data_IF_205077508898
#
_entry.id   IF_205077508898
#
_cell.length_a   1.000
_cell.length_b   1.000
_cell.length_c   1.000
_cell.angle_alpha   90.00
_cell.angle_beta   90.00
_cell.angle_gamma   90.00
#
_symmetry.space_group_name_H-M   'P 1'
#
loop_
_entity.id
_entity.type
_entity.pdbx_description
1 polymer ?
#
# COMPACT_ATOMS: atom_id res chain seq x y z
N UNK A 1 26.70 -0.19 -15.27
CA UNK A 1 25.16 0.30 -15.82
C UNK A 1 24.67 -1.18 -15.96
N UNK A 2 24.56 -2.19 -15.86
CA UNK A 2 24.39 -3.46 -15.71
C UNK A 2 23.35 -3.63 -14.44
N UNK A 3 24.10 -2.98 -13.44
CA UNK A 3 23.64 -3.18 -12.08
C UNK A 3 22.46 -2.27 -11.71
N UNK A 4 22.26 -0.96 -12.46
CA UNK A 4 21.12 -0.22 -12.14
C UNK A 4 20.03 -0.44 -12.90
N UNK A 5 20.40 -1.24 -14.35
CA UNK A 5 19.17 -2.05 -14.94
C UNK A 5 18.60 -2.52 -14.25
N UNK A 6 19.52 -3.57 -13.35
CA UNK A 6 18.83 -5.29 -12.63
C UNK A 6 17.91 -4.19 -11.21
N UNK A 7 18.58 -2.95 -10.86
CA UNK A 7 17.71 -2.27 -9.75
C UNK A 7 16.12 -1.99 -10.03
N UNK A 8 16.46 -0.91 -10.98
CA UNK A 8 14.86 -0.76 -11.76
C UNK A 8 14.57 -2.01 -12.30
N UNK A 9 14.75 -2.68 -12.84
CA UNK A 9 13.74 -4.13 -12.88
C UNK A 9 12.61 -4.21 -11.85
N UNK A 10 13.91 -4.65 -10.78
CA UNK A 10 13.22 -5.22 -9.72
C UNK A 10 12.83 -4.40 -8.73
N UNK A 11 12.71 -3.01 -9.05
CA UNK A 11 11.95 -1.42 -8.39
C UNK A 11 10.39 -1.82 -9.25
N UNK A 12 10.25 -2.51 -10.51
CA UNK A 12 9.30 -2.32 -10.56
C UNK A 12 8.36 -3.38 -11.02
N UNK A 13 9.28 -4.90 -10.60
CA UNK A 13 8.54 -6.16 -10.09
C UNK A 13 7.65 -5.57 -8.27
N UNK A 14 8.31 -4.72 -7.48
CA UNK A 14 8.39 -4.43 -6.71
C UNK A 14 6.81 -4.02 -6.37
N UNK A 15 6.88 -2.67 -7.15
CA UNK A 15 6.20 -1.94 -7.03
C UNK A 15 4.50 -2.41 -8.14
N UNK A 16 5.19 -3.54 -8.98
CA UNK A 16 3.88 -4.35 -9.17
C UNK A 16 3.07 -5.05 -8.00
N UNK A 17 4.07 -5.65 -7.34
CA UNK A 17 3.35 -6.25 -6.29
C UNK A 17 2.48 -5.37 -5.30
N UNK A 18 2.98 -4.28 -5.02
CA UNK A 18 2.17 -3.03 -4.02
C UNK A 18 1.22 -2.82 -4.78
N UNK A 19 1.36 -2.59 -5.63
CA UNK A 19 -0.13 -2.32 -6.90
C UNK A 19 -1.18 -3.36 -6.79
N UNK A 20 -0.75 -4.64 -6.83
CA UNK A 20 -1.53 -6.04 -6.41
C UNK A 20 -2.36 -5.46 -5.24
N UNK A 21 -1.51 -5.38 -4.01
CA UNK A 21 -2.06 -5.19 -2.57
C UNK A 21 -3.08 -4.27 -2.63
N UNK A 22 -2.63 -2.79 -3.13
CA UNK A 22 -3.40 -1.58 -3.37
C UNK A 22 -4.92 -1.62 -4.02
N UNK A 23 -4.93 -2.84 -5.12
CA UNK A 23 -6.16 -3.19 -6.11
C UNK A 23 -6.95 -3.81 -5.33
N UNK A 24 -6.19 -4.98 -4.71
CA UNK A 24 -7.04 -6.10 -3.69
C UNK A 24 -7.60 -5.17 -2.08
N UNK A 25 -7.27 -4.19 -1.34
CA UNK A 25 -7.53 -3.68 -0.86
C UNK A 25 -8.38 -2.63 -1.01
N UNK A 26 -8.53 -1.68 -2.06
CA UNK A 26 -9.83 -0.85 -2.70
C UNK A 26 -10.86 -1.80 -2.77
N UNK A 27 -10.69 -2.76 -3.54
CA UNK A 27 -11.90 -3.87 -3.68
C UNK A 27 -12.93 -4.48 -2.84
N UNK A 28 -12.11 -3.99 -1.69
CA UNK A 28 -12.68 -4.87 -0.17
C UNK A 28 -13.06 -3.97 0.43
N UNK A 29 -13.02 -2.57 0.39
CA UNK A 29 -12.94 -1.25 1.57
C UNK A 29 -13.58 -0.16 1.18
N UNK A 30 -14.11 -0.42 -0.65
CA UNK A 30 -15.17 0.64 -1.80
C UNK A 30 -15.86 -0.32 -1.88
N UNK A 31 -16.92 -0.07 -1.21
CA UNK A 31 -18.22 -1.07 -1.23
C UNK A 31 -18.77 -0.69 -3.02
N UNK A 32 -18.81 -2.15 -3.17
CA UNK A 32 -20.25 -2.08 -4.34
C UNK A 32 -21.08 -1.52 -4.23
N UNK A 33 -21.87 -0.89 -5.02
CA UNK A 33 -22.98 -0.70 -5.33
C UNK A 33 -23.99 -2.27 -5.52
N UNK A 34 -24.78 -2.11 -4.27
CA UNK A 34 -25.59 -3.48 -4.17
C UNK A 34 -26.75 -3.15 -5.31
N UNK A 35 -26.76 -4.40 -6.09
CA UNK A 35 -26.99 -4.43 -7.43
C UNK A 35 -28.64 -4.89 -7.18
N UNK A 36 -29.33 -4.87 -5.96
CA UNK A 36 -30.48 -6.09 -5.91
C UNK A 36 -31.58 -5.81 -5.72
N UNK A 37 -32.06 -4.15 -5.84
CA UNK A 37 -33.27 -3.48 -6.01
C UNK A 37 -33.91 -3.31 -7.00
N UNK A 38 -33.33 -2.79 -8.37
CA UNK A 38 -33.68 -1.71 -9.28
C UNK A 38 -34.14 -2.44 -10.44
N UNK A 39 -33.81 -3.77 -10.61
CA UNK A 39 -33.88 -4.46 -11.96
C UNK A 39 -35.49 -4.62 -12.49
N UNK A 40 -36.65 -3.73 -11.93
CA UNK A 40 -37.85 -3.93 -12.15
C UNK A 40 -38.46 -2.08 -12.99
N UNK A 41 -37.59 -1.29 -12.95
CA UNK A 41 -37.84 0.21 -13.41
C UNK A 41 -36.90 0.84 -14.64
N UNK A 42 -37.67 1.32 -15.50
CA UNK A 42 -37.09 2.06 -16.44
C UNK A 42 -35.81 3.05 -16.79
N UNK A 43 -35.75 3.52 -18.03
CA UNK A 43 -34.40 3.96 -18.69
C UNK A 43 -33.50 4.88 -18.01
N UNK A 44 -34.26 5.60 -17.37
CA UNK A 44 -33.83 7.03 -16.70
C UNK A 44 -32.61 6.91 -15.36
N UNK A 45 -32.72 5.80 -15.62
CA UNK A 45 -31.55 5.43 -13.96
C UNK A 45 -29.96 4.88 -15.03
N UNK A 46 -30.23 4.50 -15.76
CA UNK A 46 -28.91 4.14 -16.68
C UNK A 46 -27.65 5.33 -16.17
N UNK A 47 -27.59 6.62 -16.54
CA UNK A 47 -27.00 7.74 -16.28
C UNK A 47 -26.46 7.94 -14.77
N UNK A 48 -27.40 7.84 -13.51
CA UNK A 48 -27.09 7.88 -12.72
C UNK A 48 -26.45 6.53 -12.29
N UNK A 49 -26.27 5.56 -12.72
CA UNK A 49 -25.80 4.03 -12.12
C UNK A 49 -24.19 4.51 -12.98
N UNK A 50 -24.13 5.18 -14.32
CA UNK A 50 -22.62 4.95 -14.70
C UNK A 50 -21.72 6.09 -14.16
N UNK A 51 -22.71 7.12 -13.70
CA UNK A 51 -21.81 8.23 -12.49
C UNK A 51 -21.63 7.34 -11.73
N UNK A 52 -22.11 6.81 -10.74
CA UNK A 52 -21.83 5.54 -9.56
C UNK A 52 -21.09 4.56 -9.83
N UNK A 53 -21.20 4.01 -10.77
CA UNK A 53 -19.82 2.98 -11.43
C UNK A 53 -18.85 4.40 -11.97
N UNK A 54 -18.88 5.37 -12.45
CA UNK A 54 -17.19 5.96 -12.47
C UNK A 54 -17.05 6.62 -11.51
N UNK A 55 -17.96 7.07 -10.36
CA UNK A 55 -17.43 7.38 -9.13
C UNK A 55 -16.95 6.19 -8.22
N UNK A 56 -17.86 4.95 -8.37
CA UNK A 56 -16.74 3.88 -7.92
C UNK A 56 -15.52 3.51 -8.53
N UNK A 57 -14.85 3.75 -9.69
CA UNK A 57 -13.91 3.26 -10.49
C UNK A 57 -13.41 4.58 -10.25
N UNK A 58 -13.58 5.74 -10.20
CA UNK A 58 -12.81 7.20 -9.97
C UNK A 58 -12.20 6.82 -8.21
N UNK A 59 -12.88 6.55 -7.49
CA UNK A 59 -12.78 6.50 -6.17
C UNK A 59 -11.59 5.19 -5.80
N UNK A 60 -12.06 4.71 -6.26
CA UNK A 60 -11.12 3.27 -6.47
C UNK A 60 -8.97 3.43 -7.24
N UNK A 61 -9.06 4.34 -7.98
CA UNK A 61 -8.01 4.77 -9.05
C UNK A 61 -7.79 5.83 -7.75
N UNK A 62 -8.31 6.54 -7.39
CA UNK A 62 -8.01 7.60 -6.38
C UNK A 62 -7.42 7.20 -5.10
N UNK A 63 -8.07 6.13 -4.71
CA UNK A 63 -7.59 5.33 -3.45
C UNK A 63 -6.32 4.91 -3.50
N UNK A 64 -6.58 3.92 -4.73
CA UNK A 64 -5.24 3.21 -4.92
C UNK A 64 -4.07 4.27 -4.89
N UNK A 65 -3.84 5.28 -5.74
CA UNK A 65 -3.02 5.96 -5.76
C UNK A 65 -2.52 6.87 -4.98
N UNK A 66 -3.37 7.43 -3.43
CA UNK A 66 -3.20 7.65 -2.33
C UNK A 66 -2.79 6.58 -1.49
N UNK A 67 -2.95 5.74 -1.34
CA UNK A 67 -2.14 4.11 -0.91
C UNK A 67 -1.15 4.10 -1.65
N UNK A 68 -0.77 4.15 -2.63
CA UNK A 68 0.56 3.89 -3.30
C UNK A 68 1.62 4.99 -2.78
N UNK A 69 0.78 6.38 -2.64
CA UNK A 69 2.10 7.45 -2.45
C UNK A 69 3.73 7.56 -1.76
N UNK A 70 3.35 6.67 -0.10
CA UNK A 70 3.68 6.72 0.58
C UNK A 70 4.93 5.25 0.06
N UNK A 71 4.51 4.19 -0.02
CA UNK A 71 4.80 3.04 -0.78
C UNK A 71 6.34 3.40 -1.86
N UNK A 72 5.39 4.00 -2.87
CA UNK A 72 6.31 4.35 -4.65
C UNK A 72 7.28 5.30 -3.63
N UNK A 73 6.91 6.49 -2.89
CA UNK A 73 8.30 7.44 -2.54
C UNK A 73 9.39 6.97 -1.81
N UNK A 74 8.76 6.13 -0.49
CA UNK A 74 10.02 5.45 -0.22
C UNK A 74 10.47 4.01 -0.89
N UNK A 75 10.48 3.51 -1.96
CA UNK A 75 10.72 2.94 -2.76
C UNK A 75 11.76 3.60 -3.97
N UNK A 76 11.06 4.84 -4.58
CA UNK A 76 12.15 5.56 -5.42
C UNK A 76 13.52 5.73 -4.61
N UNK A 77 13.29 6.38 -3.47
CA UNK A 77 14.00 6.89 -2.54
C UNK A 77 15.22 5.75 -2.23
N UNK A 78 14.63 4.38 -2.35
CA UNK A 78 15.51 3.74 -1.77
C UNK A 78 16.20 3.29 -3.28
N UNK A 79 16.15 3.09 -4.20
CA UNK A 79 16.37 2.97 -5.49
C UNK A 79 17.11 3.78 -5.57
N UNK A 80 17.01 5.55 -5.33
CA UNK A 80 18.42 6.29 -5.84
C UNK A 80 19.05 6.02 -4.36
N UNK A 81 19.56 6.03 -3.48
CA UNK A 81 20.02 5.49 -2.77
C UNK A 81 21.22 4.63 -2.42
N UNK A 82 20.05 3.27 -3.16
CA UNK A 82 21.19 2.13 -3.52
C UNK A 82 22.19 2.37 -4.99
N UNK A 83 21.79 3.29 -5.54
CA UNK A 83 22.22 3.76 -6.76
C UNK A 83 23.62 4.65 -6.66
N UNK A 84 23.24 5.62 -5.91
CA UNK A 84 24.41 6.40 -5.38
C UNK A 84 25.28 5.88 -4.03
N UNK A 85 24.80 4.61 -3.65
CA UNK A 85 25.94 3.87 -2.50
C UNK A 85 25.51 4.91 -0.96
N UNK A 86 24.56 5.29 -1.13
CA UNK A 86 24.43 5.62 0.10
C UNK A 86 23.10 5.41 1.16
N UNK A 87 22.87 5.77 2.29
CA UNK A 87 22.20 5.43 3.35
C UNK A 87 20.57 6.33 2.69
N UNK A 88 19.56 5.20 3.08
CA UNK A 88 17.85 5.74 2.55
C UNK A 88 17.96 7.06 3.12
N UNK A 89 17.64 8.45 2.71
CA UNK A 89 16.92 9.72 3.25
C UNK A 89 15.99 9.54 3.45
N UNK A 90 15.40 8.75 4.80
CA UNK A 90 13.97 9.00 5.72
C UNK A 90 13.44 10.05 5.82
N UNK A 91 14.38 11.37 6.38
CA UNK A 91 13.73 12.86 6.86
C UNK A 91 13.18 13.42 4.75
N UNK A 92 13.86 13.06 4.30
CA UNK A 92 13.61 13.44 2.98
C UNK A 92 12.04 12.94 2.16
N UNK A 93 11.63 11.82 2.61
CA UNK A 93 10.42 11.07 2.47
C UNK A 93 9.10 11.39 3.29
N UNK A 94 9.75 11.92 4.53
CA UNK A 94 9.40 12.11 5.26
C UNK A 94 8.52 13.98 5.34
N UNK A 95 9.47 14.67 4.55
CA UNK A 95 9.22 16.19 4.81
C UNK A 95 8.51 16.54 3.61
N UNK A 96 8.47 15.83 2.71
CA UNK A 96 7.00 15.68 1.46
C UNK A 96 5.92 15.11 1.53
N UNK A 97 5.37 14.94 2.98
CA UNK A 97 4.20 14.62 3.36
C UNK A 97 3.84 15.57 3.93
N UNK A 98 2.32 15.84 3.64
CA UNK A 98 1.95 16.87 4.24
C UNK A 98 1.00 16.71 5.05
N UNK A 99 1.67 15.96 6.72
CA UNK A 99 1.38 15.87 7.25
C UNK A 99 1.46 16.08 9.06
N UNK A 100 1.01 16.33 9.85
CA UNK A 100 1.05 17.50 11.15
C UNK A 100 2.37 16.93 11.86
N UNK A 101 2.83 17.85 12.28
CA UNK A 101 4.25 17.83 12.89
C UNK A 101 3.60 16.49 14.63
N UNK A 102 3.03 16.04 14.84
CA UNK A 102 2.63 15.93 15.72
C UNK A 102 2.41 13.90 15.65
N UNK A 103 2.41 13.84 14.68
CA UNK A 103 2.05 12.40 13.60
C UNK A 103 3.44 11.90 13.13
N UNK A 104 4.34 12.70 12.76
CA UNK A 104 5.37 12.68 12.02
C UNK A 104 6.60 11.36 12.63
N UNK A 105 6.48 11.29 13.87
CA UNK A 105 7.29 9.94 14.39
C UNK A 105 6.92 8.83 13.95
N UNK A 106 5.57 8.78 14.11
CA UNK A 106 4.62 7.43 13.89
C UNK A 106 4.80 7.09 12.26
N UNK A 107 4.42 8.33 11.36
CA UNK A 107 4.64 8.24 9.91
C UNK A 107 6.44 8.13 9.66
N UNK A 108 7.40 8.33 10.16
CA UNK A 108 8.44 8.39 9.93
C UNK A 108 9.20 6.69 10.50
N UNK A 109 8.94 6.03 11.35
CA UNK A 109 8.80 4.72 11.70
C UNK A 109 8.43 4.31 10.49
N UNK A 110 6.71 3.88 10.14
CA UNK A 110 6.15 3.39 9.20
C UNK A 110 7.16 3.43 7.80
N UNK A 111 7.88 4.66 7.54
CA UNK A 111 8.76 5.11 6.34
C UNK A 111 9.88 4.20 6.23
N UNK A 112 10.25 4.16 7.49
CA UNK A 112 11.64 3.15 7.51
C UNK A 112 11.60 1.58 7.54
N UNK A 113 10.78 1.41 8.08
CA UNK A 113 10.52 -0.23 7.93
C UNK A 113 9.97 -0.36 6.39
N UNK A 114 9.19 0.25 6.22
CA UNK A 114 9.53 -0.36 4.46
C UNK A 114 10.28 0.12 3.87
N UNK A 115 11.61 1.11 4.09
CA UNK A 115 12.45 1.21 3.47
C UNK A 115 13.62 0.26 3.94
N UNK A 116 13.74 -0.23 4.35
CA UNK A 116 14.28 -1.46 5.09
C UNK A 116 13.28 -2.75 4.43
N UNK A 117 12.75 -3.05 4.10
CA UNK A 117 12.01 -4.18 3.47
C UNK A 117 12.32 -3.68 1.45
N UNK A 118 11.91 -2.35 0.78
CA UNK A 118 12.21 -2.38 -0.31
C UNK A 118 13.86 -2.75 -0.22
N UNK A 119 15.01 -2.14 0.56
CA UNK A 119 16.51 -2.45 0.02
C UNK A 119 16.45 -3.60 0.30
N UNK A 120 15.63 -4.96 0.73
CA UNK A 120 16.41 -6.28 1.15
C UNK A 120 15.96 -6.80 -0.06
N UNK A 121 14.36 -6.28 -0.49
CA UNK A 121 13.64 -6.85 -1.74
C UNK A 121 14.86 -6.43 -3.09
N UNK A 122 15.27 -4.85 -3.16
CA UNK A 122 15.94 -5.04 -4.51
C UNK A 122 17.18 -5.74 -3.96
N UNK A 123 18.26 -5.70 -3.17
CA UNK A 123 19.83 -6.53 -3.32
C UNK A 123 19.33 -7.71 -3.01
N UNK A 124 17.97 -8.85 -2.97
CA UNK A 124 18.07 -10.35 -3.01
C UNK A 124 17.94 -10.48 -4.26
N UNK A 125 17.85 -12.15 -4.42
CA UNK A 125 17.89 -12.49 -6.04
C UNK A 125 16.56 -13.05 -6.27
N UNK A 126 16.15 -12.85 -7.56
CA UNK A 126 14.92 -12.90 -8.18
C UNK A 126 15.28 -12.19 -9.44
N UNK A 127 13.79 -12.86 -10.11
CA UNK A 127 13.10 -12.35 -11.65
C UNK A 127 11.40 -11.74 -11.35
N UNK A 128 10.99 -12.49 -9.94
CA UNK A 128 9.83 -12.08 -10.12
C UNK A 128 9.45 -11.67 -8.71
N UNK A 129 8.42 -10.73 -8.32
CA UNK A 129 8.19 -10.64 -6.60
C UNK A 129 8.22 -11.60 -5.93
N UNK A 130 7.78 -12.64 -6.11
CA UNK A 130 7.39 -13.60 -5.14
C UNK A 130 8.92 -14.49 -5.01
N UNK A 131 9.92 -14.57 -6.06
CA UNK A 131 11.11 -14.86 -5.55
C UNK A 131 12.44 -13.87 -5.24
N UNK A 132 11.90 -12.74 -5.38
CA UNK A 132 12.48 -11.44 -4.43
C UNK A 132 12.56 -11.89 -3.04
N UNK A 133 10.84 -11.67 -2.48
CA UNK A 133 10.54 -12.12 -0.95
C UNK A 133 10.90 -12.93 -0.87
N UNK A 134 10.93 -14.40 -1.40
CA UNK A 134 11.40 -15.58 -0.83
C UNK A 134 12.87 -15.46 -0.63
N UNK A 135 13.35 -14.79 -1.75
CA UNK A 135 15.59 -15.22 -1.49
C UNK A 135 15.32 -13.57 -0.59
N UNK A 136 14.85 -12.40 0.11
CA UNK A 136 14.84 -11.88 1.38
C UNK A 136 14.73 -12.67 2.27
N UNK A 137 13.14 -13.17 2.90
CA UNK A 137 13.06 -13.52 4.11
C UNK A 137 13.03 -15.20 4.08
N UNK A 138 13.50 -15.82 3.33
CA UNK A 138 14.07 -17.18 3.36
C UNK A 138 12.72 -17.92 3.90
N UNK A 139 11.76 -17.84 4.74
CA UNK A 139 10.67 -18.39 5.05
C UNK A 139 9.38 -17.75 5.10
N UNK A 140 8.29 -18.66 5.32
CA UNK A 140 6.99 -17.96 5.40
C UNK A 140 6.99 -17.62 6.62
N UNK A 141 7.13 -18.04 7.93
CA UNK A 141 7.26 -17.48 9.31
C UNK A 141 8.39 -15.98 9.28
N UNK A 142 9.20 -15.92 8.77
CA UNK A 142 10.01 -14.54 9.05
C UNK A 142 9.16 -13.67 8.15
N UNK A 143 8.91 -13.66 7.04
CA UNK A 143 8.14 -13.02 6.20
C UNK A 143 6.45 -12.58 7.00
N UNK A 144 5.98 -13.58 7.44
CA UNK A 144 5.07 -13.11 8.46
C UNK A 144 4.97 -12.33 9.36
N UNK A 145 6.19 -12.54 10.20
CA UNK A 145 6.69 -11.98 11.30
C UNK A 145 6.82 -10.15 10.67
N UNK A 146 7.53 -9.86 9.75
CA UNK A 146 7.86 -8.50 8.95
C UNK A 146 6.53 -8.17 8.45
N UNK A 147 5.22 -8.59 7.93
CA UNK A 147 4.41 -7.78 7.43
C UNK A 147 3.27 -7.99 9.17
N UNK A 148 3.60 -8.31 10.22
CA UNK A 148 2.99 -8.39 11.41
C UNK A 148 3.33 -7.23 12.00
N UNK A 149 4.77 -6.62 11.90
CA UNK A 149 5.33 -5.66 12.69
C UNK A 149 4.83 -4.30 11.57
N UNK A 150 5.02 -4.38 10.47
CA UNK A 150 4.50 -3.70 8.86
C UNK A 150 2.91 -3.30 9.46
N UNK A 151 1.93 -4.24 9.68
CA UNK A 151 0.84 -3.76 10.01
C UNK A 151 0.60 -2.98 11.28
N UNK A 152 1.30 -3.36 12.32
CA UNK A 152 1.60 -2.30 13.62
C UNK A 152 1.37 -1.47 13.58
N UNK A 153 2.84 -0.62 12.71
CA UNK A 153 3.59 0.94 12.78
C UNK A 153 2.69 1.33 11.83
N UNK A 154 1.41 0.43 10.71
CA UNK A 154 0.66 1.55 9.99
C UNK A 154 -0.34 1.69 10.98
N UNK A 155 -1.06 0.74 11.70
CA UNK A 155 -2.09 0.66 12.95
C UNK A 155 -1.87 2.31 13.45
N UNK A 156 -0.52 1.95 14.05
CA UNK A 156 -0.33 3.27 15.39
C UNK A 156 -0.49 4.33 14.69
N UNK A 157 0.44 4.33 12.67
CA UNK A 157 0.00 5.87 12.35
C UNK A 157 -1.43 6.35 12.23
N UNK A 158 -2.04 5.26 12.02
CA UNK A 158 -3.38 5.55 10.90
C UNK A 158 -3.74 5.91 12.60
N UNK A 159 -3.45 5.59 13.78
CA UNK A 159 -4.47 5.91 15.11
C UNK A 159 -4.14 7.34 15.55
N UNK A 160 -2.67 7.23 15.44
CA UNK A 160 -2.04 8.82 15.55
C UNK A 160 -3.32 9.80 14.14
N UNK A 161 -3.26 9.35 13.24
CA UNK A 161 -4.19 10.30 12.29
C UNK A 161 -5.74 10.62 12.50
N UNK A 162 -6.25 9.66 13.21
CA UNK A 162 -7.65 9.36 13.49
C UNK A 162 -8.17 10.55 14.00
N UNK A 163 -7.71 11.76 14.81
CA UNK A 163 -8.14 12.83 15.40
C UNK A 163 -8.31 13.85 14.63
N UNK A 164 -7.02 14.08 13.50
CA UNK A 164 -6.76 15.29 12.33
C UNK A 164 -7.77 15.38 11.73
N UNK A 165 -8.18 14.15 11.10
CA UNK A 165 -9.24 13.12 10.01
C UNK A 165 -11.17 13.23 10.86
N UNK A 166 -10.97 13.03 11.50
CA UNK A 166 -12.73 13.12 12.04
C UNK A 166 -13.61 13.45 11.77
N UNK A 167 -13.42 15.55 11.40
CA UNK A 167 -14.48 15.53 10.60
C UNK A 167 -14.74 15.29 9.56
N UNK A 168 -13.79 14.66 8.59
CA UNK A 168 -13.91 14.70 7.38
C UNK A 168 -14.99 13.73 6.42
N UNK A 169 -15.17 12.89 7.53
CA UNK A 169 -16.55 12.18 7.11
C UNK A 169 -17.26 11.65 8.37
N UNK A 170 -18.57 11.08 7.71
CA UNK A 170 -19.12 10.63 9.07
C UNK A 170 -18.64 9.02 9.70
N UNK A 171 -18.05 8.42 9.37
CA UNK A 171 -17.16 7.30 9.86
C UNK A 171 -16.11 6.73 9.33
N UNK A 172 -15.11 7.58 9.35
CA UNK A 172 -14.06 7.91 9.30
C UNK A 172 -13.26 6.49 10.35
N UNK A 173 -13.31 6.22 11.09
CA UNK A 173 -12.95 5.20 12.52
C UNK A 173 -13.75 3.76 11.75
N UNK A 174 -15.14 3.49 11.41
CA UNK A 174 -15.16 2.43 10.22
C UNK A 174 -14.61 2.26 8.79
N UNK A 175 -13.90 2.76 8.29
CA UNK A 175 -13.12 3.35 7.07
C UNK A 175 -11.83 2.44 7.47
N UNK A 176 -11.27 3.22 8.31
CA UNK A 176 -9.74 2.71 8.76
C UNK A 176 -9.89 1.61 9.15
N UNK A 177 -10.57 1.07 10.01
CA UNK A 177 -10.67 -0.14 10.82
C UNK A 177 -10.80 -1.29 9.53
N UNK A 178 -12.03 -1.01 8.45
CA UNK A 178 -11.99 -1.46 7.12
C UNK A 178 -10.86 -1.90 6.66
N UNK A 179 -9.87 -0.85 6.23
CA UNK A 179 -9.35 -1.07 5.33
C UNK A 179 -7.88 -1.74 6.54
N UNK A 180 -7.70 -1.51 7.74
CA UNK A 180 -6.79 -1.90 8.28
C UNK A 180 -6.24 -4.05 8.56
N UNK A 181 -8.08 -4.17 8.62
CA UNK A 181 -8.47 -5.49 8.53
C UNK A 181 -8.32 -6.35 6.87
N UNK A 182 -8.93 -5.49 6.15
CA UNK A 182 -8.58 -6.00 4.64
C UNK A 182 -7.16 -6.23 4.09
N UNK A 183 -6.23 -4.90 4.61
CA UNK A 183 -5.03 -4.63 4.01
C UNK A 183 -4.05 -6.19 4.66
N UNK A 184 -4.22 -6.42 6.51
CA UNK A 184 -3.86 -7.60 7.02
C UNK A 184 -4.18 -8.52 6.50
N UNK A 185 -5.60 -8.98 6.10
CA UNK A 185 -6.15 -10.17 5.33
C UNK A 185 -5.49 -10.55 4.29
N UNK A 186 -5.01 -9.44 3.14
CA UNK A 186 -4.80 -9.46 2.08
C UNK A 186 -3.19 -10.13 2.06
N UNK A 187 -2.02 -9.08 2.77
CA UNK A 187 -0.94 -9.65 3.06
C UNK A 187 -0.67 -11.19 3.43
N UNK A 188 -1.62 -11.71 4.58
CA UNK A 188 -1.54 -13.09 4.66
C UNK A 188 -1.82 -13.76 3.60
N UNK A 189 -3.04 -13.45 3.05
CA UNK A 189 -3.13 -14.22 1.54
C UNK A 189 -1.86 -14.27 0.61
N UNK A 190 -1.18 -12.95 0.51
CA UNK A 190 0.13 -13.12 -0.59
C UNK A 190 1.15 -13.82 0.36
N UNK A 191 0.81 -13.65 1.32
CA UNK A 191 2.46 -14.72 2.07
C UNK A 191 2.45 -16.16 2.08
N UNK A 192 0.82 -16.81 2.22
CA UNK A 192 0.55 -18.33 1.78
C UNK A 192 0.84 -18.26 0.07
N UNK A 193 0.20 -17.63 -0.82
CA UNK A 193 0.74 -17.45 -2.26
C UNK A 193 2.05 -17.80 -2.41
N UNK A 194 2.90 -16.91 -1.92
CA UNK A 194 4.46 -16.98 -1.97
C UNK A 194 5.24 -18.49 -1.71
N UNK A 195 4.77 -18.44 -0.60
CA UNK A 195 5.35 -19.49 0.17
C UNK A 195 4.72 -21.03 0.35
N UNK A 196 3.76 -21.43 -0.81
CA UNK A 196 2.83 -22.38 -0.81
C UNK A 196 4.30 -23.38 -1.49
#
# INVERSE_FOLDING_TARGET
MADASTHTRKRDLILAGERRVAAMVSARVIEKPKLAVWMILIPVFFVFYFWQLSRYSDGRKTFSAKFMMTRQRTLDEVLRSIEAGVDTNIPAVVQVADIPDEIRKDYRGWVALLADHYRDLIQAHGNSYAALVRSAYKSRTNYLLFLNRLNQVERDFDAALKPHIAHTADDVSGIIKRMEDSTSAIRRQIAEEIFQ
#
